data_IF_659643679616
#
_entry.id   IF_659643679616
#
_cell.length_a   1.000
_cell.length_b   1.000
_cell.length_c   1.000
_cell.angle_alpha   90.00
_cell.angle_beta   90.00
_cell.angle_gamma   90.00
#
_symmetry.space_group_name_H-M   'P 1'
#
loop_
_entity.id
_entity.type
_entity.pdbx_description
1 polymer ?
#
# COMPACT_ATOMS: atom_id res chain seq x y z
N UNK A 1 46.58 -54.22 -42.90
CA UNK A 1 45.54 -54.55 -43.37
C UNK A 1 44.70 -54.17 -41.91
N UNK A 2 43.77 -52.84 -41.41
CA UNK A 2 42.97 -52.64 -40.30
C UNK A 2 44.13 -52.04 -39.23
N UNK A 3 43.23 -50.84 -38.88
CA UNK A 3 43.18 -50.09 -37.55
C UNK A 3 41.77 -50.54 -36.90
N UNK A 4 41.67 -50.82 -35.66
CA UNK A 4 41.47 -48.90 -35.25
C UNK A 4 41.55 -49.03 -33.29
N UNK A 5 41.74 -48.00 -33.42
CA UNK A 5 40.86 -47.35 -31.85
C UNK A 5 40.70 -47.75 -30.93
N UNK A 6 41.19 -46.97 -29.33
CA UNK A 6 40.36 -45.89 -28.87
C UNK A 6 41.02 -45.15 -28.19
N UNK A 7 40.49 -44.01 -27.94
CA UNK A 7 40.62 -43.15 -27.91
C UNK A 7 40.03 -42.51 -26.13
N UNK A 8 40.54 -42.28 -24.33
CA UNK A 8 40.13 -42.04 -23.45
C UNK A 8 40.19 -40.48 -23.45
N UNK A 9 39.00 -39.90 -23.52
CA UNK A 9 38.72 -38.54 -23.57
C UNK A 9 38.91 -37.97 -22.23
N UNK A 10 39.66 -37.24 -21.71
CA UNK A 10 39.75 -36.10 -20.53
C UNK A 10 38.48 -35.85 -20.91
N UNK A 11 37.55 -36.07 -20.05
CA UNK A 11 36.06 -34.53 -19.94
C UNK A 11 36.73 -33.67 -18.88
N UNK A 12 36.86 -32.46 -19.52
CA UNK A 12 36.54 -31.08 -18.91
C UNK A 12 35.28 -30.62 -18.57
N UNK A 13 35.82 -30.54 -16.71
CA UNK A 13 34.72 -30.22 -16.70
C UNK A 13 33.87 -29.12 -17.10
N UNK A 14 32.17 -28.54 -16.50
CA UNK A 14 32.06 -27.61 -17.38
C UNK A 14 31.99 -25.95 -16.30
N UNK A 15 32.70 -25.12 -16.66
CA UNK A 15 31.92 -23.95 -15.75
C UNK A 15 30.80 -23.77 -15.77
N UNK A 16 29.92 -23.89 -14.62
CA UNK A 16 28.64 -23.40 -14.11
C UNK A 16 29.24 -21.85 -14.10
N UNK A 17 28.69 -20.93 -14.73
CA UNK A 17 28.81 -19.90 -14.99
C UNK A 17 27.34 -19.53 -14.17
N UNK A 18 27.62 -19.24 -12.87
CA UNK A 18 26.02 -18.85 -12.19
C UNK A 18 26.20 -17.25 -11.90
N UNK A 19 24.74 -17.32 -13.17
CA UNK A 19 24.37 -16.25 -13.75
C UNK A 19 23.74 -15.50 -11.80
N UNK A 20 24.36 -14.45 -11.79
CA UNK A 20 23.68 -13.74 -10.48
C UNK A 20 22.11 -13.16 -11.37
N UNK A 21 21.26 -13.53 -10.59
CA UNK A 21 19.78 -13.43 -10.79
C UNK A 21 20.14 -11.70 -9.96
N UNK A 22 20.02 -10.68 -10.73
CA UNK A 22 19.42 -9.56 -9.97
C UNK A 22 18.01 -9.72 -9.56
N UNK A 23 17.66 -10.04 -8.15
CA UNK A 23 16.86 -9.86 -7.69
C UNK A 23 16.44 -8.52 -7.70
N UNK A 24 15.07 -8.34 -8.47
CA UNK A 24 14.22 -6.93 -8.25
C UNK A 24 14.64 -6.48 -6.93
N UNK A 25 15.28 -5.35 -6.69
CA UNK A 25 15.19 -4.50 -5.78
C UNK A 25 14.07 -3.97 -5.55
N UNK A 26 13.34 -4.77 -4.37
CA UNK A 26 12.16 -3.92 -4.03
C UNK A 26 12.88 -1.98 -3.58
N UNK A 27 13.08 -1.56 -4.03
CA UNK A 27 12.96 -0.29 -3.99
C UNK A 27 12.60 0.52 -2.70
N UNK A 28 14.11 1.02 -2.23
CA UNK A 28 13.31 1.08 -0.74
C UNK A 28 12.15 2.48 -0.93
N UNK A 29 11.03 2.11 -0.46
CA UNK A 29 9.88 3.02 -0.10
C UNK A 29 9.66 3.81 0.81
N UNK A 30 10.96 4.00 1.56
CA UNK A 30 10.69 4.86 2.86
C UNK A 30 10.20 5.85 2.78
N UNK A 31 10.76 6.97 1.53
CA UNK A 31 10.33 8.36 1.89
C UNK A 31 8.48 8.43 1.79
N UNK A 32 8.35 7.44 0.89
CA UNK A 32 6.54 7.11 0.63
C UNK A 32 6.41 6.37 2.05
N UNK A 33 6.74 5.76 2.90
CA UNK A 33 6.25 4.83 3.95
C UNK A 33 6.06 6.06 4.84
N UNK A 34 7.08 6.53 5.21
CA UNK A 34 7.17 8.19 6.02
C UNK A 34 6.03 8.97 5.91
N UNK A 35 5.50 9.17 4.24
CA UNK A 35 4.76 9.95 4.17
C UNK A 35 3.17 9.49 4.85
N UNK A 36 3.07 8.27 4.12
CA UNK A 36 1.99 6.84 4.45
C UNK A 36 1.59 7.41 6.21
N UNK A 37 2.72 6.77 6.83
CA UNK A 37 2.70 6.30 8.28
C UNK A 37 1.85 8.21 9.01
N UNK A 38 2.72 9.13 8.45
CA UNK A 38 2.30 10.63 8.79
C UNK A 38 0.60 10.73 8.20
N UNK A 39 0.10 10.35 7.00
CA UNK A 39 -1.13 10.45 6.98
C UNK A 39 -2.09 9.73 7.52
N UNK A 40 -1.97 8.71 7.96
CA UNK A 40 -2.56 7.73 8.35
C UNK A 40 -3.07 7.75 10.74
N UNK A 41 -1.48 8.18 10.65
CA UNK A 41 -1.64 8.77 12.39
C UNK A 41 -2.27 9.97 12.62
N UNK A 42 -2.43 10.93 11.41
CA UNK A 42 -2.81 12.10 11.89
C UNK A 42 -4.61 12.02 11.68
N UNK A 43 -4.60 10.16 10.77
CA UNK A 43 -6.12 10.27 10.29
C UNK A 43 -6.96 9.36 11.79
N UNK A 44 -5.74 8.56 12.16
CA UNK A 44 -6.61 8.08 13.14
C UNK A 44 -6.98 9.17 14.68
N UNK A 45 -5.73 10.59 14.95
CA UNK A 45 -6.26 11.24 15.76
C UNK A 45 -7.37 12.23 15.04
N UNK A 46 -7.85 12.56 14.05
CA UNK A 46 -8.83 13.05 13.44
C UNK A 46 -10.54 11.88 13.98
N UNK A 47 -10.56 11.16 13.69
CA UNK A 47 -11.26 10.57 14.09
C UNK A 47 -11.92 9.89 15.97
N UNK A 48 -10.44 9.74 16.44
CA UNK A 48 -10.74 9.56 18.22
C UNK A 48 -10.62 11.06 18.68
N UNK A 49 -10.19 11.89 18.24
CA UNK A 49 -10.69 13.25 18.96
C UNK A 49 -11.42 14.25 18.59
N UNK A 50 -12.15 14.13 17.76
CA UNK A 50 -13.04 14.64 16.27
C UNK A 50 -14.45 13.50 15.70
N UNK A 51 -14.54 13.11 15.96
CA UNK A 51 -15.37 11.94 15.16
C UNK A 51 -16.42 12.42 14.45
N UNK A 52 -17.08 13.89 14.92
CA UNK A 52 -17.96 14.37 14.07
C UNK A 52 -17.44 15.52 12.74
N UNK A 53 -16.03 15.16 12.88
CA UNK A 53 -15.80 16.10 11.75
C UNK A 53 -15.99 15.49 10.28
N UNK A 54 -16.14 16.16 9.54
CA UNK A 54 -16.13 15.68 7.98
C UNK A 54 -15.30 15.39 7.43
N UNK A 55 -14.65 13.93 7.42
CA UNK A 55 -13.81 13.59 6.33
C UNK A 55 -13.34 14.05 5.29
N UNK A 56 -14.14 14.55 4.59
CA UNK A 56 -14.32 14.94 3.06
C UNK A 56 -13.58 16.41 3.19
N UNK A 57 -13.85 17.29 4.06
CA UNK A 57 -13.48 18.53 4.27
C UNK A 57 -11.89 18.47 4.77
N UNK A 58 -11.72 17.49 5.62
CA UNK A 58 -10.36 16.91 6.29
C UNK A 58 -9.15 16.55 5.46
N UNK A 59 -9.65 15.84 4.35
CA UNK A 59 -9.13 15.23 3.26
C UNK A 59 -8.57 16.95 2.23
N UNK A 60 -9.49 17.54 2.31
CA UNK A 60 -9.14 18.74 1.29
C UNK A 60 -8.08 19.80 1.70
N UNK A 61 -8.30 19.91 3.12
CA UNK A 61 -7.48 20.57 4.41
C UNK A 61 -5.85 19.81 4.42
N UNK A 62 -5.74 18.80 4.45
CA UNK A 62 -4.81 17.92 4.66
C UNK A 62 -3.49 18.08 3.53
N UNK A 63 -2.81 18.75 4.06
CA UNK A 63 -1.44 18.82 3.36
C UNK A 63 -1.33 17.35 2.56
N UNK A 64 -1.26 15.78 3.17
CA UNK A 64 -0.29 15.05 2.57
C UNK A 64 -1.44 14.17 1.67
N UNK A 65 -2.64 14.70 1.94
CA UNK A 65 -3.67 14.20 0.98
C UNK A 65 -3.57 15.21 -0.59
N UNK A 66 -4.22 14.24 -1.69
CA UNK A 66 -4.23 14.39 -3.23
C UNK A 66 -5.72 14.71 -3.08
N UNK A 67 -6.09 16.11 -4.11
CA UNK A 67 -7.31 16.35 -4.13
C UNK A 67 -7.89 14.98 -5.07
N UNK A 68 -7.65 14.25 -5.61
CA UNK A 68 -8.14 13.34 -5.94
C UNK A 68 -8.52 12.02 -4.83
N UNK A 69 -7.79 11.95 -4.13
CA UNK A 69 -8.22 11.07 -2.58
C UNK A 69 -9.62 11.96 -1.76
N UNK A 70 -9.37 13.47 -2.13
CA UNK A 70 -10.40 13.81 -1.14
C UNK A 70 -12.19 13.34 -2.05
N UNK A 71 -11.28 14.15 -3.69
CA UNK A 71 -13.20 13.42 -4.92
C UNK A 71 -13.74 12.12 -4.34
N UNK A 72 -12.51 10.98 -4.70
CA UNK A 72 -12.63 9.79 -4.76
C UNK A 72 -13.65 9.23 -3.29
N UNK A 73 -13.19 9.71 -1.97
CA UNK A 73 -13.76 9.24 -1.03
C UNK A 73 -15.34 9.82 -0.91
N UNK A 74 -15.71 11.06 -1.49
CA UNK A 74 -16.46 12.09 -1.56
C UNK A 74 -17.61 11.07 -2.06
N UNK A 75 -17.35 10.85 -3.59
CA UNK A 75 -18.08 10.06 -4.51
C UNK A 75 -18.26 8.84 -3.59
N UNK A 76 -17.39 8.03 -3.48
CA UNK A 76 -17.75 6.55 -2.79
C UNK A 76 -18.69 7.00 -1.20
N UNK A 77 -18.15 8.00 -0.51
CA UNK A 77 -19.08 7.96 0.79
C UNK A 77 -20.26 8.28 0.17
N UNK A 78 -20.55 8.72 -0.72
CA UNK A 78 -22.50 9.65 -1.61
C UNK A 78 -22.87 8.41 -1.93
N UNK A 79 -22.13 7.47 -2.58
CA UNK A 79 -22.70 6.16 -3.12
C UNK A 79 -22.91 4.77 -1.73
N UNK A 80 -22.29 5.17 -0.38
CA UNK A 80 -22.88 4.13 0.20
C UNK A 80 -24.23 4.74 1.08
N UNK A 81 -23.98 6.11 1.50
CA UNK A 81 -25.27 6.79 1.75
C UNK A 81 -26.51 6.67 0.63
N UNK A 82 -26.37 5.97 -0.07
CA UNK A 82 -27.56 6.01 -1.51
C UNK A 82 -27.92 4.84 -0.96
N UNK A 83 -27.28 3.64 -0.81
CA UNK A 83 -27.43 2.20 -0.72
C UNK A 83 -28.07 2.23 0.91
N UNK A 84 -27.58 2.45 1.85
CA UNK A 84 -27.95 2.74 2.96
C UNK A 84 -27.28 4.24 3.64
N UNK A 85 -28.59 4.81 3.81
CA UNK A 85 -28.47 5.81 4.40
C UNK A 85 -28.49 6.34 6.13
N UNK A 86 -28.39 5.19 6.83
CA UNK A 86 -27.96 5.00 8.01
C UNK A 86 -26.35 4.56 8.49
N UNK A 87 -26.06 3.30 7.53
CA UNK A 87 -24.56 2.97 8.14
C UNK A 87 -23.95 2.97 6.53
N UNK A 88 -24.20 3.23 5.84
CA UNK A 88 -24.04 3.73 4.21
C UNK A 88 -22.61 2.54 3.92
N UNK A 89 -21.25 2.23 4.17
CA UNK A 89 -20.84 1.32 4.11
C UNK A 89 -20.68 0.30 5.21
N UNK A 90 -21.41 0.15 6.63
CA UNK A 90 -20.14 -0.36 7.58
C UNK A 90 -18.94 -0.29 7.36
N UNK A 91 -18.26 0.41 7.28
CA UNK A 91 -17.12 0.36 7.61
C UNK A 91 -16.22 1.92 7.03
N UNK A 92 -15.09 2.07 7.95
CA UNK A 92 -14.46 3.15 7.25
C UNK A 92 -13.56 2.79 5.89
N UNK A 93 -13.88 3.94 5.19
CA UNK A 93 -13.37 4.02 3.76
C UNK A 93 -11.89 3.80 3.71
N UNK A 94 -11.24 4.71 4.40
CA UNK A 94 -9.77 4.86 4.67
C UNK A 94 -9.50 3.98 5.15
N UNK A 95 -9.55 2.89 6.15
CA UNK A 95 -9.05 2.15 7.22
C UNK A 95 -9.79 0.91 6.43
N UNK A 96 -10.59 0.61 5.47
CA UNK A 96 -11.61 -0.94 5.20
C UNK A 96 -11.48 -1.31 5.84
N UNK A 97 -12.18 -1.22 7.18
CA UNK A 97 -12.57 -1.98 8.69
C UNK A 97 -13.45 -0.86 9.42
N UNK A 98 -13.47 -1.72 10.26
CA UNK A 98 -15.17 -1.23 11.38
C UNK A 98 -14.22 -0.50 12.61
N UNK A 99 -12.81 -1.16 13.48
CA UNK A 99 -11.78 -0.59 14.06
C UNK A 99 -10.64 -0.30 13.70
N UNK A 100 -9.53 0.39 14.49
CA UNK A 100 -8.50 0.67 14.36
C UNK A 100 -7.20 0.41 15.56
N UNK A 101 -6.12 0.15 14.80
CA UNK A 101 -5.12 -0.14 15.94
C UNK A 101 -4.99 1.51 17.00
N UNK A 102 -5.01 1.05 18.35
CA UNK A 102 -5.04 2.19 19.54
C UNK A 102 -3.03 3.55 19.35
N UNK A 103 -2.37 2.41 18.42
CA UNK A 103 -1.02 2.94 19.10
C UNK A 103 -0.20 3.32 17.46
N UNK A 104 -1.53 3.56 16.58
CA UNK A 104 -1.36 4.18 15.20
C UNK A 104 -0.37 3.25 14.21
N UNK A 105 0.04 3.41 13.21
CA UNK A 105 0.80 3.02 12.44
C UNK A 105 1.82 2.77 12.30
N UNK A 106 2.94 1.86 11.30
CA UNK A 106 4.62 1.80 11.02
C UNK A 106 4.09 0.91 9.50
N UNK A 107 5.35 1.12 9.06
CA UNK A 107 5.84 0.62 7.62
C UNK A 107 5.70 -0.96 7.96
N UNK A 108 5.03 -1.70 6.77
CA UNK A 108 4.69 -3.27 6.73
C UNK A 108 5.81 -3.56 5.72
N UNK A 109 5.69 -2.93 5.08
CA UNK A 109 5.95 -3.73 3.73
C UNK A 109 5.88 -2.83 2.50
N UNK A 110 7.31 -2.26 1.43
CA UNK A 110 6.27 -1.50 0.22
C UNK A 110 5.25 -2.83 -0.17
N UNK A 111 4.74 -1.89 -0.77
CA UNK A 111 3.13 -2.82 -1.46
C UNK A 111 3.16 -3.24 -2.69
N UNK A 112 2.59 -3.86 -3.56
CA UNK A 112 2.66 -4.89 -4.16
C UNK A 112 2.73 -4.55 -5.86
N UNK A 113 2.53 -3.02 -5.85
CA UNK A 113 2.78 -2.53 -6.99
C UNK A 113 3.99 -1.25 -6.25
N UNK A 114 4.90 -0.26 -7.56
CA UNK A 114 5.72 0.67 -6.93
C UNK A 114 5.01 2.08 -6.25
N UNK A 115 3.99 2.70 -6.59
CA UNK A 115 3.25 3.75 -6.03
C UNK A 115 2.48 3.17 -4.47
N UNK A 116 2.50 1.82 -4.34
CA UNK A 116 1.71 1.24 -2.89
C UNK A 116 2.61 1.10 -2.07
N UNK A 117 2.31 1.50 -1.00
CA UNK A 117 2.61 1.16 0.54
C UNK A 117 1.93 0.70 1.36
N UNK A 118 2.19 -0.78 2.19
CA UNK A 118 1.52 -1.39 3.27
C UNK A 118 1.87 -0.69 4.72
N UNK A 119 1.25 -0.68 5.55
CA UNK A 119 0.90 -0.21 6.63
C UNK A 119 0.83 -1.42 7.56
N UNK A 120 1.06 -1.51 8.84
CA UNK A 120 0.57 -2.54 9.80
C UNK A 120 0.03 -1.48 11.12
N UNK A 121 -0.57 -2.09 12.17
CA UNK A 121 -0.53 -1.41 13.55
C UNK A 121 0.22 -1.64 14.44
N UNK A 122 0.57 -0.88 14.89
CA UNK A 122 1.71 -1.07 16.08
C UNK A 122 1.64 -1.68 17.12
N UNK A 123 0.46 -2.00 17.62
CA UNK A 123 -0.13 -2.47 18.58
C UNK A 123 -1.20 -3.56 18.42
N UNK A 124 -1.44 -3.68 16.98
CA UNK A 124 -2.53 -4.91 15.90
C UNK A 124 -1.30 -5.35 14.91
N UNK A 125 -0.37 -5.77 14.91
CA UNK A 125 0.38 -6.23 13.70
C UNK A 125 -0.39 -7.17 12.43
N UNK A 126 -1.85 -7.61 12.67
CA UNK A 126 -2.71 -8.64 11.78
C UNK A 126 -3.06 -7.28 11.10
N UNK A 127 -3.28 -6.26 11.94
CA UNK A 127 -4.38 -5.26 10.89
C UNK A 127 -3.60 -4.18 9.97
N UNK A 128 -3.53 -4.70 8.53
CA UNK A 128 -3.25 -3.79 7.88
C UNK A 128 -4.02 -2.97 6.91
N UNK A 129 -3.13 -1.71 6.36
CA UNK A 129 -3.77 -0.80 4.99
C UNK A 129 -3.05 -0.97 4.33
N UNK A 130 -3.51 -1.01 2.85
CA UNK A 130 -2.16 -0.22 1.74
C UNK A 130 -3.05 0.93 1.24
N UNK A 131 -2.13 2.43 1.33
CA UNK A 131 -1.98 3.01 0.71
C UNK A 131 -1.77 3.69 -0.74
N UNK A 132 -1.80 4.06 -1.42
CA UNK A 132 -1.18 4.83 -2.79
C UNK A 132 -0.81 6.15 -2.89
N UNK A 133 0.42 6.61 -3.47
CA UNK A 133 1.02 7.63 -3.41
C UNK A 133 1.23 7.67 -5.04
N UNK A 134 1.02 9.37 -5.07
CA UNK A 134 1.36 9.99 -6.78
C UNK A 134 2.04 11.20 -6.48
N UNK A 135 2.71 11.21 -7.61
CA UNK A 135 3.22 12.47 -8.30
C UNK A 135 1.97 13.26 -8.44
N UNK A 136 2.28 14.62 -7.58
CA UNK A 136 0.89 15.74 -7.98
C UNK A 136 1.57 17.28 -8.22
N UNK A 137 1.19 18.24 -8.29
CA UNK A 137 1.57 19.67 -8.92
C UNK A 137 2.66 19.98 -7.90
N UNK A 138 1.46 19.74 -6.30
CA UNK A 138 2.13 20.22 -5.55
C UNK A 138 3.70 19.03 -4.37
N UNK A 139 4.07 17.93 -5.29
CA UNK A 139 4.38 16.75 -5.06
C UNK A 139 3.88 15.45 -4.22
N UNK A 140 4.89 14.77 -3.71
CA UNK A 140 4.22 13.19 -3.97
C UNK A 140 2.85 13.38 -2.20
N UNK A 141 1.97 12.85 -2.94
CA UNK A 141 0.74 12.98 -2.07
C UNK A 141 0.33 11.55 -1.58
N UNK A 142 -0.75 11.09 -0.52
CA UNK A 142 -1.69 9.84 -0.66
C UNK A 142 -2.69 10.19 -1.52
N UNK A 143 -2.78 9.11 -2.53
CA UNK A 143 -4.12 9.32 -3.71
C UNK A 143 -5.21 8.01 -3.59
N UNK A 144 -4.77 7.37 -2.61
CA UNK A 144 -5.52 6.43 -2.16
C UNK A 144 -5.27 5.64 -0.84
N UNK A 145 -6.25 5.06 -0.12
CA UNK A 145 -6.22 4.11 1.31
C UNK A 145 -7.73 3.22 1.27
N UNK A 146 -7.13 2.26 1.90
CA UNK A 146 -8.06 1.40 2.27
C UNK A 146 -9.21 1.05 0.94
N UNK A 147 -10.07 1.57 1.04
CA UNK A 147 -11.04 1.11 -0.38
C UNK A 147 -10.92 2.45 -1.35
N UNK A 148 -10.58 3.66 -1.20
CA UNK A 148 -10.68 4.63 -1.34
C UNK A 148 -9.29 4.29 -2.84
N UNK A 149 -9.23 4.54 -4.09
CA UNK A 149 -8.48 4.42 -4.92
C UNK A 149 -7.52 2.96 -5.05
N UNK A 150 -7.82 2.18 -4.46
CA UNK A 150 -6.82 0.85 -4.17
C UNK A 150 -8.16 -0.23 -5.02
N UNK A 151 -7.71 -1.17 -5.88
CA UNK A 151 -8.48 -1.83 -6.74
C UNK A 151 -8.51 -3.32 -5.37
N UNK A 152 -9.41 -4.18 -5.62
CA UNK A 152 -9.46 -5.16 -4.91
C UNK A 152 -8.34 -6.12 -4.05
N UNK A 153 -7.46 -6.21 -5.60
CA UNK A 153 -6.04 -7.54 -5.56
C UNK A 153 -5.03 -6.84 -4.89
N UNK A 154 -5.11 -5.27 -4.76
CA UNK A 154 -3.82 -4.43 -3.69
C UNK A 154 -4.41 -4.31 -2.71
N UNK A 155 -5.70 -4.62 -2.22
CA UNK A 155 -6.38 -4.15 -0.73
C UNK A 155 -5.32 -4.83 0.20
N UNK A 156 -5.61 -4.79 1.86
CA UNK A 156 -4.90 -5.65 2.47
C UNK A 156 -5.99 -6.58 2.54
N UNK A 157 -5.31 -7.78 2.71
CA UNK A 157 -6.01 -9.23 3.55
C UNK A 157 -7.04 -8.70 4.94
N UNK A 158 -8.55 -8.91 5.11
CA UNK A 158 -8.90 -8.57 5.71
C UNK A 158 -9.50 -9.83 6.88
#
# INVERSE_FOLDING_TARGET
MATPHSRARLLRSPLFSLALLASPAFADCREDAELAVAFMNQYLVLIVETPERDVTQWLREQPLASAELAEAYAAEQARGRAIDAEMGWGVDLLLDAQDSPDQGFTLAQCGPAPDHVQLRGIDWAEFRVTLRLAETPQGRRVAGAGRINIGEAERAPR
#
